data_IF_763951279638
#
_entry.id   IF_763951279638
#
_cell.length_a   1.000
_cell.length_b   1.000
_cell.length_c   1.000
_cell.angle_alpha   90.00
_cell.angle_beta   90.00
_cell.angle_gamma   90.00
#
_symmetry.space_group_name_H-M   'P 1'
#
loop_
_entity.id
_entity.type
_entity.pdbx_description
1 polymer ?
#
# COMPACT_ATOMS: atom_id res chain seq x y z
N UNK A 1 5.82 -11.55 14.11
CA UNK A 1 7.09 -10.86 14.30
C UNK A 1 7.50 -10.04 13.09
N UNK A 2 6.55 -8.65 13.34
CA UNK A 2 6.98 -7.55 12.57
C UNK A 2 6.41 -6.30 13.53
N UNK A 3 8.43 -6.44 14.39
CA UNK A 3 7.53 -4.63 15.34
C UNK A 3 9.07 -3.92 14.62
N UNK A 4 9.32 -3.90 12.60
CA UNK A 4 10.86 -3.23 12.48
C UNK A 4 10.57 -1.57 12.58
N UNK A 5 9.20 -1.16 12.98
CA UNK A 5 9.05 0.18 12.98
C UNK A 5 10.11 0.91 14.09
N UNK A 6 10.47 0.06 14.76
CA UNK A 6 11.26 0.94 15.97
C UNK A 6 12.28 -0.27 16.71
N UNK A 7 13.47 -1.30 16.15
CA UNK A 7 13.87 -1.70 16.83
C UNK A 7 15.18 -1.43 17.03
N UNK A 8 15.63 -1.30 18.41
CA UNK A 8 16.64 -0.64 18.97
C UNK A 8 17.64 -1.03 18.29
N UNK A 9 19.31 -0.29 18.65
CA UNK A 9 20.37 -0.25 17.62
C UNK A 9 20.95 -2.03 17.66
N UNK A 10 21.20 -2.66 19.00
CA UNK A 10 20.83 -3.89 19.06
C UNK A 10 20.12 -4.71 18.47
N UNK A 11 19.17 -4.59 18.11
CA UNK A 11 18.38 -5.59 17.36
C UNK A 11 18.25 -5.46 15.97
N UNK A 12 18.89 -4.30 15.57
CA UNK A 12 18.81 -4.19 13.97
C UNK A 12 20.09 -5.00 13.19
N UNK A 13 19.76 -5.40 12.24
CA UNK A 13 20.28 -5.80 11.42
C UNK A 13 21.80 -4.89 10.59
N UNK A 14 23.18 -5.55 10.70
CA UNK A 14 23.94 -4.42 9.38
C UNK A 14 23.40 -4.20 8.20
N UNK A 15 22.64 -5.07 8.12
CA UNK A 15 22.19 -5.36 6.47
C UNK A 15 20.67 -4.16 6.17
N UNK A 16 19.55 -3.75 7.31
CA UNK A 16 18.55 -3.47 7.69
C UNK A 16 19.40 -1.57 7.83
N UNK A 17 20.52 -1.73 8.31
CA UNK A 17 21.10 -0.35 9.11
C UNK A 17 21.40 0.39 7.37
N UNK A 18 22.06 -0.20 7.00
CA UNK A 18 22.16 0.10 5.92
C UNK A 18 21.62 0.59 4.50
N UNK A 19 21.07 -0.52 4.38
CA UNK A 19 19.81 -0.56 3.75
C UNK A 19 18.97 0.99 3.50
N UNK A 20 18.67 1.11 4.87
CA UNK A 20 17.67 2.55 5.53
C UNK A 20 18.96 3.58 5.08
N UNK A 21 19.96 3.67 5.30
CA UNK A 21 20.98 5.02 5.64
C UNK A 21 21.81 4.91 4.27
N UNK A 22 21.72 4.11 3.31
CA UNK A 22 22.70 3.96 1.94
C UNK A 22 22.53 5.35 0.94
N UNK A 23 21.03 5.78 1.12
CA UNK A 23 20.34 6.81 0.28
C UNK A 23 21.04 7.97 1.35
N UNK A 24 21.36 8.50 2.07
CA UNK A 24 22.13 9.31 2.49
C UNK A 24 23.91 9.40 2.68
N UNK A 25 24.22 8.81 2.08
CA UNK A 25 25.58 8.77 1.63
C UNK A 25 26.23 9.60 0.68
N UNK A 26 25.03 9.70 -0.41
CA UNK A 26 25.43 10.70 -1.32
C UNK A 26 24.86 12.09 -1.52
N UNK A 27 23.80 11.86 0.02
CA UNK A 27 23.52 13.28 0.17
C UNK A 27 22.01 13.42 0.18
N UNK A 28 20.90 14.35 0.67
CA UNK A 28 19.90 14.34 0.89
C UNK A 28 19.51 15.37 -0.20
N UNK A 29 18.40 14.88 -1.09
CA UNK A 29 17.59 15.91 -2.01
C UNK A 29 16.25 15.83 -1.71
N UNK A 30 16.12 17.42 -1.32
CA UNK A 30 14.75 18.18 -0.64
C UNK A 30 14.13 18.38 -1.99
N UNK A 31 12.79 17.99 -2.36
CA UNK A 31 12.05 18.38 -3.43
C UNK A 31 11.77 20.18 -3.31
N UNK A 32 12.17 20.67 -4.58
CA UNK A 32 12.01 22.16 -4.27
C UNK A 32 9.90 22.42 -4.06
N UNK A 33 9.52 23.63 -3.56
CA UNK A 33 7.72 23.01 -3.24
C UNK A 33 7.31 21.84 -2.12
N UNK A 34 8.62 21.24 -1.68
CA UNK A 34 8.13 19.90 -0.51
C UNK A 34 7.55 19.03 -1.14
N UNK A 35 7.06 17.66 -0.42
CA UNK A 35 6.55 16.45 -1.40
C UNK A 35 5.83 16.48 -2.17
N UNK A 36 4.64 17.41 -1.25
CA UNK A 36 3.91 17.31 -2.85
C UNK A 36 4.36 18.00 -3.99
N UNK A 37 5.29 18.29 -4.11
CA UNK A 37 5.92 18.94 -6.03
C UNK A 37 5.62 17.49 -6.68
N UNK A 38 6.33 16.62 -6.16
CA UNK A 38 6.48 15.05 -6.71
C UNK A 38 4.98 14.43 -6.87
N UNK A 39 4.27 14.62 -6.18
CA UNK A 39 2.88 13.93 -6.09
C UNK A 39 2.87 14.84 -7.40
N UNK A 40 2.79 16.15 -7.73
CA UNK A 40 1.98 16.54 -8.46
C UNK A 40 2.34 16.26 -10.25
N UNK A 41 4.31 16.46 -9.42
CA UNK A 41 4.95 16.06 -11.32
C UNK A 41 4.52 14.65 -11.98
N UNK A 42 4.28 13.52 -11.17
CA UNK A 42 3.77 12.36 -11.34
C UNK A 42 2.65 12.00 -12.47
N UNK A 43 1.38 12.93 -11.86
CA UNK A 43 0.47 13.06 -12.82
C UNK A 43 0.01 13.35 -14.25
N UNK A 44 1.06 14.70 -14.51
CA UNK A 44 0.61 14.30 -15.60
C UNK A 44 1.66 13.07 -16.62
N UNK A 45 2.79 12.83 -16.75
CA UNK A 45 3.04 11.27 -16.68
C UNK A 45 2.16 10.28 -16.59
N UNK A 46 1.64 10.28 -16.08
CA UNK A 46 0.63 9.19 -15.45
C UNK A 46 -0.65 9.06 -17.06
N UNK A 47 -0.91 11.02 -17.01
CA UNK A 47 -2.21 10.92 -18.12
C UNK A 47 -1.72 11.13 -19.30
N UNK A 48 -0.29 10.92 -19.75
CA UNK A 48 0.35 11.10 -20.96
C UNK A 48 0.37 9.64 -21.41
N UNK A 49 0.60 8.98 -20.54
CA UNK A 49 0.54 7.43 -20.32
C UNK A 49 -1.20 7.23 -20.82
N UNK A 50 -2.12 8.00 -21.02
CA UNK A 50 -3.64 7.54 -20.59
C UNK A 50 -4.02 6.53 -19.89
N UNK A 51 -3.74 7.24 -18.64
CA UNK A 51 -3.84 6.53 -17.01
C UNK A 51 -4.90 7.72 -16.41
N UNK A 52 -5.75 7.66 -15.43
CA UNK A 52 -6.46 8.32 -14.80
C UNK A 52 -6.25 8.31 -13.33
N UNK A 53 -5.55 9.61 -12.81
CA UNK A 53 -5.34 9.55 -11.20
C UNK A 53 -6.80 10.47 -10.74
N UNK A 54 -6.90 9.20 -9.62
CA UNK A 54 -8.64 9.50 -9.21
C UNK A 54 -8.67 9.90 -7.61
N UNK A 55 -8.57 11.75 -7.26
CA UNK A 55 -8.52 11.75 -5.71
C UNK A 55 -10.09 11.70 -5.16
N UNK A 56 -9.91 11.18 -3.61
CA UNK A 56 -11.44 10.94 -2.98
C UNK A 56 -12.09 10.37 -3.72
N UNK A 57 -11.27 9.11 -3.98
CA UNK A 57 -11.79 7.65 -4.63
C UNK A 57 -11.53 6.57 -3.37
N UNK A 58 -12.26 7.10 -2.08
CA UNK A 58 -11.79 5.87 -1.27
C UNK A 58 -12.33 4.53 -1.36
N UNK A 59 -11.14 3.28 -1.70
CA UNK A 59 -11.44 2.00 -2.10
C UNK A 59 -12.14 1.48 -0.67
N UNK A 60 -13.58 1.08 -0.89
CA UNK A 60 -14.16 -0.14 0.22
C UNK A 60 -13.85 -1.17 0.02
N UNK A 61 -13.75 -2.25 -1.10
CA UNK A 61 -13.14 -3.49 -1.15
C UNK A 61 -12.68 -3.80 -2.91
N UNK A 62 -11.96 -5.03 -2.44
CA UNK A 62 -11.63 -5.92 -3.96
C UNK A 62 -12.69 -6.82 -4.17
N UNK A 63 -12.77 -6.64 -5.81
CA UNK A 63 -13.47 -7.76 -6.33
C UNK A 63 -12.80 -9.00 -6.84
N UNK A 64 -13.52 -9.91 -6.14
CA UNK A 64 -12.51 -11.26 -6.82
C UNK A 64 -13.67 -12.44 -7.24
N UNK A 65 -12.85 -12.94 -8.36
CA UNK A 65 -13.69 -13.77 -8.81
C UNK A 65 -13.31 -15.44 -8.59
N UNK A 66 -13.87 -15.63 -7.89
CA UNK A 66 -14.04 -17.00 -7.17
C UNK A 66 -14.33 -17.71 -8.54
N UNK A 67 -14.87 -17.87 -9.49
CA UNK A 67 -14.75 -18.92 -10.02
C UNK A 67 -13.57 -19.01 -11.04
N UNK A 68 -12.70 -18.47 -11.30
CA UNK A 68 -11.45 -18.43 -11.61
C UNK A 68 -10.36 -18.74 -10.44
N UNK A 69 -9.70 -19.96 -11.09
CA UNK A 69 -8.44 -20.97 -10.15
C UNK A 69 -6.94 -20.41 -10.98
N UNK A 70 -6.40 -19.98 -10.39
CA UNK A 70 -6.70 -19.68 -9.02
C UNK A 70 -7.01 -18.03 -8.78
N UNK A 71 -7.91 -18.24 -7.93
CA UNK A 71 -8.96 -16.65 -7.14
C UNK A 71 -8.38 -15.77 -7.86
N UNK A 72 -8.99 -14.38 -8.80
CA UNK A 72 -8.24 -13.13 -9.28
C UNK A 72 -9.11 -12.07 -9.01
N UNK A 73 -8.25 -10.71 -8.34
CA UNK A 73 -8.66 -9.40 -8.61
C UNK A 73 -9.31 -8.99 -10.11
N UNK A 74 -10.61 -8.77 -9.78
CA UNK A 74 -10.89 -7.99 -10.71
C UNK A 74 -11.31 -6.41 -11.25
N UNK A 75 -11.45 -6.15 -10.16
CA UNK A 75 -11.45 -4.50 -9.40
C UNK A 75 -11.87 -4.09 -8.64
N UNK A 76 -12.36 -2.91 -8.01
CA UNK A 76 -12.37 -2.61 -6.50
C UNK A 76 -13.66 -1.98 -6.73
N UNK A 77 -14.93 -1.60 -5.75
CA UNK A 77 -15.36 -1.01 -5.41
C UNK A 77 -15.25 0.33 -4.78
N UNK A 78 -15.50 1.72 -4.39
CA UNK A 78 -16.01 2.89 -4.09
C UNK A 78 -16.56 2.41 -2.37
N UNK A 79 -16.59 4.10 -2.00
CA UNK A 79 -17.09 3.92 -1.09
C UNK A 79 -18.48 4.68 -1.62
N UNK A 80 -18.49 5.33 -2.87
CA UNK A 80 -19.63 5.98 -3.03
C UNK A 80 -20.51 5.03 -3.37
N UNK A 81 -20.25 3.06 -3.83
CA UNK A 81 -21.04 2.42 -4.38
C UNK A 81 -20.19 1.93 -5.79
N UNK A 82 -19.42 2.85 -6.56
CA UNK A 82 -19.16 2.86 -7.89
C UNK A 82 -18.18 1.61 -8.34
N UNK A 83 -18.16 1.03 -9.52
CA UNK A 83 -17.16 -0.33 -9.32
C UNK A 83 -16.25 -0.30 -10.30
N UNK A 84 -15.40 -0.21 -10.13
CA UNK A 84 -13.91 -0.39 -11.12
C UNK A 84 -13.54 -1.50 -11.79
N UNK A 85 -13.87 -1.67 -12.66
CA UNK A 85 -13.65 -3.46 -13.16
C UNK A 85 -11.82 -3.04 -14.03
N UNK A 86 -10.81 -4.17 -13.32
CA UNK A 86 -9.68 -4.30 -13.97
C UNK A 86 -9.58 -5.39 -14.85
N UNK A 87 -8.98 -4.96 -16.06
CA UNK A 87 -8.77 -6.30 -17.25
C UNK A 87 -7.79 -7.39 -16.82
N UNK A 88 -6.62 -6.82 -16.50
CA UNK A 88 -5.32 -7.34 -16.40
C UNK A 88 -5.17 -7.65 -14.69
N UNK A 89 -4.87 -6.55 -14.12
CA UNK A 89 -4.33 -6.85 -12.26
C UNK A 89 -5.16 -5.54 -11.45
N UNK A 90 -5.12 -5.88 -10.37
CA UNK A 90 -4.78 -4.64 -9.38
C UNK A 90 -4.19 -5.08 -8.57
N UNK A 91 -3.38 -3.77 -8.06
CA UNK A 91 -2.12 -3.18 -7.04
C UNK A 91 -2.98 -2.78 -6.04
N UNK A 92 -1.90 -3.23 -5.23
CA UNK A 92 -2.66 -2.52 -3.47
C UNK A 92 -1.01 -1.68 -2.96
N UNK A 93 -1.36 -0.70 -2.74
CA UNK A 93 -0.21 0.52 -2.16
C UNK A 93 -0.47 0.63 -0.88
N UNK A 94 -1.63 0.89 0.14
CA UNK A 94 -1.95 1.35 1.62
C UNK A 94 -1.19 0.61 2.07
N UNK A 95 -0.48 -0.64 1.60
CA UNK A 95 -0.14 -1.48 3.31
C UNK A 95 -0.76 -2.84 3.35
N UNK A 96 -0.72 -3.57 3.90
CA UNK A 96 -0.39 -5.34 4.32
C UNK A 96 -1.91 -4.97 5.34
N UNK A 97 -2.20 -4.92 6.32
CA UNK A 97 -3.17 -4.67 7.24
C UNK A 97 -4.06 -4.26 6.80
N UNK A 98 -4.65 -2.99 5.89
CA UNK A 98 -5.35 -2.66 5.43
C UNK A 98 -6.13 -3.66 4.00
N UNK A 99 -5.36 -4.19 3.64
CA UNK A 99 -5.41 -5.30 2.17
C UNK A 99 -6.28 -6.05 2.97
N UNK A 100 -5.47 -6.97 3.96
CA UNK A 100 -6.49 -8.23 4.61
C UNK A 100 -7.15 -7.92 5.88
N UNK A 101 -7.53 -6.74 6.44
CA UNK A 101 -8.39 -6.39 7.50
C UNK A 101 -9.93 -5.82 6.76
N UNK A 102 -9.19 -4.60 5.58
CA UNK A 102 -10.51 -4.23 5.23
C UNK A 102 -10.66 -4.48 3.52
N UNK A 103 -9.81 -4.62 2.79
CA UNK A 103 -10.23 -4.51 1.76
C UNK A 103 -10.69 -6.15 0.84
N UNK A 104 -10.00 -6.57 1.50
CA UNK A 104 -10.33 -8.31 0.82
C UNK A 104 -11.63 -9.15 1.71
N UNK A 105 -12.53 -9.33 0.83
CA UNK A 105 -13.73 -10.36 1.83
C UNK A 105 -13.09 -11.62 2.62
N UNK A 106 -13.50 -11.39 3.25
CA UNK A 106 -13.11 -12.26 4.41
C UNK A 106 -12.70 -13.86 4.71
N UNK A 107 -11.12 -13.56 4.17
CA UNK A 107 -10.80 -14.62 3.30
C UNK A 107 -9.64 -15.30 4.89
N UNK A 108 -9.79 -16.68 4.57
CA UNK A 108 -8.16 -17.10 5.87
C UNK A 108 -7.29 -16.64 5.61
N UNK A 109 -6.66 -15.50 6.62
CA UNK A 109 -5.26 -15.17 6.58
C UNK A 109 -4.59 -16.11 5.93
N UNK A 110 -3.30 -15.93 5.12
CA UNK A 110 -2.33 -16.91 4.45
C UNK A 110 -1.99 -17.23 5.89
N UNK A 111 -0.71 -18.77 5.82
CA UNK A 111 0.08 -18.71 7.38
C UNK A 111 0.76 -17.85 7.40
N UNK A 112 1.14 -17.73 9.22
CA UNK A 112 1.63 -16.93 9.83
C UNK A 112 1.10 -15.51 9.93
N UNK A 113 0.09 -15.28 9.13
CA UNK A 113 -0.99 -13.91 8.92
C UNK A 113 -1.50 -13.61 10.34
N UNK A 114 -1.69 -14.52 11.38
CA UNK A 114 -2.55 -13.95 12.29
C UNK A 114 -1.88 -12.70 13.25
N UNK A 115 -0.70 -12.30 13.01
CA UNK A 115 0.03 -11.22 13.50
C UNK A 115 -0.66 -10.18 12.71
N UNK A 116 -0.96 -9.96 11.73
CA UNK A 116 -1.88 -8.73 10.93
C UNK A 116 -3.11 -8.49 11.57
N UNK A 117 -3.49 -9.52 12.54
CA UNK A 117 -4.82 -9.31 13.61
C UNK A 117 -4.48 -7.97 14.83
N UNK A 118 -3.25 -8.90 15.24
CA UNK A 118 -2.95 -7.98 16.04
C UNK A 118 -2.25 -6.42 16.00
N UNK A 119 -2.09 -6.23 14.83
CA UNK A 119 -1.58 -4.94 14.16
C UNK A 119 -3.04 -4.17 14.38
N UNK A 120 -3.61 -3.55 15.99
CA UNK A 120 -4.27 -2.47 15.74
C UNK A 120 -3.78 -1.17 15.43
N UNK A 121 -4.35 -0.42 13.69
CA UNK A 121 -3.65 0.77 13.87
C UNK A 121 -4.04 1.08 15.42
N UNK A 122 -2.82 1.76 16.02
CA UNK A 122 -2.92 2.62 16.51
C UNK A 122 -3.07 4.11 16.01
N UNK A 123 -3.73 4.52 15.32
CA UNK A 123 -4.41 5.73 14.85
C UNK A 123 -3.68 6.93 15.78
N UNK A 124 -2.76 7.69 15.18
CA UNK A 124 -2.36 8.63 15.68
C UNK A 124 -2.74 9.69 15.96
N UNK A 125 -3.38 9.37 17.60
CA UNK A 125 -3.95 10.64 18.31
C UNK A 125 -2.40 11.61 18.50
N UNK A 126 -2.90 12.34 18.18
CA UNK A 126 -2.03 13.47 18.68
C UNK A 126 -3.17 14.19 19.22
#
# INVERSE_FOLDING_TARGET
>A
MFRTEYLQPSELSFAAYVSATNHALEGLSYPQGGFRSLARALVPTIQAAGGRVLTRAHVREILLDSQSKPTRAVGVVLENGEKVSCAKSVICASGVVPLFTQYLPKAPLPAGGDCLQEARPRLYTL
#
